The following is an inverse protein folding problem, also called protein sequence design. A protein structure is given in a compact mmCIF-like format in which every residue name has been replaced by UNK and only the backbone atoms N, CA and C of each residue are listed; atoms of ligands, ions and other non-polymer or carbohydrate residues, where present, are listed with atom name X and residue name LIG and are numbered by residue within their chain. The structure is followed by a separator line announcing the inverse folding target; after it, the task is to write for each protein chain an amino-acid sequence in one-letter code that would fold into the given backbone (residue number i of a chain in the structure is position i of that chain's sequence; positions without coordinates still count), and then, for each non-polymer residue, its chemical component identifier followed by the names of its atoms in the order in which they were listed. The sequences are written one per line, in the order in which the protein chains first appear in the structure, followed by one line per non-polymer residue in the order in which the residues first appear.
data_IF_290274494213
#
_entry.id   IF_290274494213
#
_cell.length_a   1.000
_cell.length_b   1.000
_cell.length_c   1.000
_cell.angle_alpha   90.00
_cell.angle_beta   90.00
_cell.angle_gamma   90.00
#
_symmetry.space_group_name_H-M   'P 1'
#
loop_
_entity.id
_entity.type
_entity.pdbx_description
1 polymer ?
#
# COMPACT_ATOMS: atom_id res chain seq x y z
N UNK A 1 16.66 25.85 -19.47
CA UNK A 1 17.28 26.55 -20.07
C UNK A 1 17.49 27.80 -19.76
N UNK A 2 16.45 27.99 -18.64
CA UNK A 2 15.81 29.67 -17.77
C UNK A 2 17.42 30.09 -17.06
N UNK A 3 17.59 28.83 -16.38
CA UNK A 3 18.93 29.09 -15.39
C UNK A 3 20.41 29.86 -16.12
N UNK A 4 20.20 29.56 -16.84
CA UNK A 4 21.49 30.08 -18.02
C UNK A 4 20.64 31.68 -17.82
N UNK A 5 20.14 32.03 -18.40
CA UNK A 5 19.05 33.57 -18.70
C UNK A 5 19.33 34.53 -17.81
N UNK A 6 19.62 34.08 -16.50
CA UNK A 6 19.49 34.98 -14.90
C UNK A 6 21.18 35.69 -14.63
N UNK A 7 21.88 34.28 -14.90
CA UNK A 7 22.95 34.52 -14.32
C UNK A 7 24.91 35.10 -14.79
N UNK A 8 23.74 35.59 -16.90
CA UNK A 8 24.52 35.87 -17.81
C UNK A 8 24.40 37.32 -18.23
N UNK A 9 23.75 37.64 -17.06
CA UNK A 9 23.72 39.70 -17.21
C UNK A 9 24.58 40.12 -17.32
N UNK A 10 25.23 40.21 -18.49
CA UNK A 10 26.07 41.20 -18.92
C UNK A 10 26.09 42.84 -18.57
N UNK A 11 26.21 43.41 -17.61
CA UNK A 11 26.02 44.64 -17.26
C UNK A 11 27.80 45.05 -18.93
N UNK A 12 26.76 46.11 -19.11
CA UNK A 12 27.81 46.81 -20.71
C UNK A 12 29.09 47.31 -20.21
N UNK A 13 29.37 47.40 -18.79
CA UNK A 13 30.49 47.90 -18.37
C UNK A 13 31.54 47.46 -17.44
N UNK A 14 31.37 45.59 -17.38
CA UNK A 14 32.23 44.84 -16.89
C UNK A 14 33.77 44.44 -17.82
N UNK A 15 34.69 44.65 -17.12
CA UNK A 15 36.10 44.05 -17.40
C UNK A 15 35.89 42.86 -18.24
N UNK A 16 36.92 42.45 -18.93
CA UNK A 16 37.57 41.17 -19.25
C UNK A 16 37.42 40.23 -17.94
N UNK A 17 38.41 40.52 -17.05
CA UNK A 17 38.29 39.69 -15.84
C UNK A 17 37.38 39.43 -14.82
N UNK A 18 36.39 40.04 -14.97
CA UNK A 18 35.50 40.55 -14.15
C UNK A 18 34.23 39.36 -15.17
N UNK A 19 33.78 39.49 -16.17
CA UNK A 19 33.50 38.52 -17.29
C UNK A 19 34.17 37.24 -16.59
N UNK A 20 34.76 36.85 -16.83
CA UNK A 20 35.59 35.83 -16.80
C UNK A 20 35.64 35.09 -15.41
N UNK A 21 35.58 35.73 -14.42
CA UNK A 21 35.23 35.27 -12.65
C UNK A 21 33.76 34.64 -12.88
N UNK A 22 33.19 35.50 -12.90
CA UNK A 22 31.33 35.42 -13.40
C UNK A 22 30.83 34.45 -13.83
N UNK A 23 31.48 34.06 -15.43
CA UNK A 23 31.72 32.85 -16.33
C UNK A 23 32.22 32.28 -15.12
N UNK A 24 32.66 31.56 -14.57
CA UNK A 24 33.35 30.28 -13.48
C UNK A 24 32.66 30.42 -12.86
N UNK A 25 32.42 31.18 -11.50
CA UNK A 25 31.37 31.18 -10.38
C UNK A 25 29.74 30.71 -11.06
N UNK A 26 29.82 30.85 -12.30
CA UNK A 26 28.22 30.34 -13.26
C UNK A 26 28.24 29.40 -13.21
N UNK A 27 29.32 28.35 -13.75
CA UNK A 27 29.91 27.11 -14.15
C UNK A 27 30.01 26.37 -13.10
N UNK A 28 30.18 26.54 -11.83
CA UNK A 28 30.88 26.08 -10.83
C UNK A 28 29.09 25.99 -10.55
N UNK A 29 28.12 26.84 -10.03
CA UNK A 29 26.88 26.81 -9.38
C UNK A 29 26.09 26.05 -10.53
N UNK A 30 26.05 26.04 -11.79
CA UNK A 30 25.24 24.75 -12.30
C UNK A 30 25.98 23.17 -12.43
N UNK A 31 27.18 23.09 -12.48
CA UNK A 31 28.16 21.78 -12.01
C UNK A 31 27.42 21.19 -10.69
N UNK A 32 27.29 22.39 -9.60
CA UNK A 32 26.84 22.07 -8.28
C UNK A 32 24.89 21.47 -8.71
N UNK A 33 24.24 22.43 -9.33
CA UNK A 33 22.47 22.04 -9.64
C UNK A 33 22.89 20.69 -10.13
N UNK A 34 24.12 20.42 -11.49
CA UNK A 34 23.66 19.32 -11.57
C UNK A 34 23.94 18.18 -11.25
N UNK A 35 25.21 17.96 -10.27
CA UNK A 35 25.15 16.78 -9.98
C UNK A 35 24.03 16.67 -8.55
N UNK A 36 23.65 17.74 -7.57
CA UNK A 36 22.43 17.50 -6.50
C UNK A 36 21.03 16.69 -7.46
N UNK A 37 20.89 17.10 -8.66
CA UNK A 37 19.50 16.93 -9.48
C UNK A 37 19.26 15.60 -9.51
N UNK A 38 20.88 15.28 -9.87
CA UNK A 38 20.74 13.60 -10.40
C UNK A 38 21.22 12.81 -9.15
N UNK A 39 22.04 12.95 -8.42
CA UNK A 39 21.75 12.42 -7.05
C UNK A 39 20.07 12.71 -6.32
N UNK A 40 19.57 13.34 -5.92
CA UNK A 40 18.14 13.49 -5.94
C UNK A 40 17.85 12.72 -6.83
N UNK A 41 17.45 12.32 -8.54
CA UNK A 41 16.72 11.28 -8.91
C UNK A 41 17.34 9.84 -8.58
N UNK A 42 18.71 9.78 -8.33
CA UNK A 42 18.99 8.85 -7.68
C UNK A 42 18.26 7.63 -6.49
N UNK A 43 17.98 8.75 -6.09
CA UNK A 43 17.23 8.25 -4.65
C UNK A 43 15.80 8.42 -4.41
N UNK A 44 15.52 8.83 -5.27
CA UNK A 44 13.76 8.95 -5.56
C UNK A 44 13.74 7.64 -6.43
N UNK A 45 14.22 7.13 -7.55
CA UNK A 45 14.43 5.65 -8.04
C UNK A 45 14.80 4.67 -7.01
N UNK A 46 15.22 4.83 -6.31
CA UNK A 46 16.15 3.65 -5.08
C UNK A 46 14.11 3.42 -4.01
N UNK A 47 13.83 4.87 -4.16
CA UNK A 47 12.37 4.92 -3.05
C UNK A 47 11.79 3.97 -4.08
N UNK A 48 11.39 4.24 -5.59
CA UNK A 48 10.74 3.65 -6.07
C UNK A 48 10.27 2.47 -6.53
N UNK A 49 11.69 1.80 -6.87
CA UNK A 49 12.10 0.43 -6.80
C UNK A 49 11.83 -0.69 -5.15
N UNK A 50 12.01 0.46 -4.26
CA UNK A 50 11.87 -0.48 -2.90
C UNK A 50 10.17 -0.48 -2.82
N UNK A 51 9.06 0.51 -3.23
CA UNK A 51 8.19 0.59 -3.22
C UNK A 51 7.50 -0.27 -4.39
N UNK A 52 7.78 -0.29 -5.57
CA UNK A 52 7.47 -0.69 -6.48
C UNK A 52 7.47 -2.55 -6.19
N UNK A 53 8.26 -3.12 -5.50
CA UNK A 53 8.59 -4.75 -4.80
C UNK A 53 7.76 -4.60 -4.20
N UNK A 54 7.16 -4.02 -3.40
CA UNK A 54 6.41 -4.07 -2.63
C UNK A 54 4.73 -4.02 -2.74
N UNK A 55 4.51 -2.80 -3.61
CA UNK A 55 3.03 -2.82 -4.03
C UNK A 55 2.83 -3.89 -5.51
N UNK A 56 4.02 -4.16 -6.43
CA UNK A 56 3.81 -4.92 -7.37
C UNK A 56 3.36 -3.83 -8.77
N UNK A 57 4.14 -2.69 -8.49
CA UNK A 57 3.90 -1.68 -9.68
C UNK A 57 5.00 -1.44 -10.84
N UNK A 58 4.79 -1.29 -11.53
CA UNK A 58 5.70 -0.66 -12.85
C UNK A 58 6.04 0.17 -12.33
N UNK A 59 7.59 0.46 -12.36
CA UNK A 59 8.88 1.79 -12.20
C UNK A 59 7.98 2.96 -12.95
N UNK A 60 8.54 3.96 -12.44
CA UNK A 60 8.26 5.50 -13.22
C UNK A 60 9.46 5.73 -13.67
N UNK A 61 9.34 5.99 -14.96
CA UNK A 61 10.11 6.16 -16.30
C UNK A 61 10.53 8.03 -16.66
N UNK A 62 11.68 7.90 -16.57
CA UNK A 62 11.72 9.14 -16.66
C UNK A 62 14.10 8.99 -17.84
N UNK A 63 13.91 10.47 -18.86
CA UNK A 63 14.96 9.75 -19.40
C UNK A 63 16.07 9.69 -18.37
N UNK A 64 16.81 8.78 -17.87
CA UNK A 64 17.99 8.79 -17.24
C UNK A 64 19.56 9.30 -17.76
N UNK A 65 19.25 9.01 -18.84
CA UNK A 65 21.12 9.75 -19.50
C UNK A 65 20.92 11.41 -19.45
N UNK A 66 19.73 12.07 -19.86
CA UNK A 66 20.05 13.61 -19.17
C UNK A 66 19.80 13.89 -17.84
N UNK A 67 19.68 15.64 -17.56
CA UNK A 67 20.20 15.63 -16.35
C UNK A 67 18.65 16.20 -15.96
N UNK A 68 17.82 15.86 -15.75
CA UNK A 68 16.54 15.97 -15.28
C UNK A 68 16.13 17.51 -15.15
N UNK A 69 14.75 17.87 -15.65
CA UNK A 69 14.37 19.49 -15.04
C UNK A 69 13.66 19.26 -13.88
N UNK A 70 13.47 20.46 -13.62
CA UNK A 70 12.65 20.62 -12.26
C UNK A 70 11.37 19.84 -11.95
N UNK A 71 10.71 19.99 -13.57
CA UNK A 71 9.13 19.36 -13.84
C UNK A 71 9.50 17.80 -13.80
N UNK A 72 10.00 17.62 -14.30
CA UNK A 72 10.74 16.43 -14.36
C UNK A 72 10.65 15.40 -12.86
N UNK A 73 11.49 15.95 -11.91
CA UNK A 73 12.50 16.04 -10.43
C UNK A 73 10.52 15.89 -9.62
N UNK A 74 9.38 16.61 -9.82
CA UNK A 74 8.27 17.19 -9.10
C UNK A 74 7.49 16.30 -9.86
N UNK A 75 7.22 15.46 -11.12
CA UNK A 75 6.60 14.54 -11.25
C UNK A 75 6.94 13.69 -10.61
N UNK A 76 8.43 13.29 -10.59
CA UNK A 76 8.79 11.82 -9.62
C UNK A 76 8.23 11.95 -8.12
N UNK A 77 8.56 12.84 -7.54
CA UNK A 77 8.74 13.05 -6.38
C UNK A 77 6.96 12.64 -6.18
N UNK A 78 5.81 13.64 -6.97
CA UNK A 78 4.68 13.10 -6.64
C UNK A 78 3.87 12.04 -6.56
N UNK A 79 4.52 11.34 -7.79
CA UNK A 79 4.49 9.69 -7.95
C UNK A 79 5.29 9.01 -6.82
N UNK A 80 6.25 8.88 -6.08
CA UNK A 80 6.71 8.66 -5.57
C UNK A 80 5.98 8.76 -4.16
N UNK A 81 5.57 9.76 -3.56
CA UNK A 81 4.26 10.50 -2.92
C UNK A 81 2.90 9.41 -2.89
N UNK A 82 2.73 9.48 -4.16
CA UNK A 82 1.53 8.16 -4.42
C UNK A 82 1.90 7.00 -4.19
N UNK A 83 2.62 6.55 -4.34
CA UNK A 83 2.99 5.06 -3.90
C UNK A 83 2.83 4.70 -2.57
N UNK A 84 3.92 6.40 -1.51
CA UNK A 84 3.83 5.43 -0.39
C UNK A 84 2.42 5.92 0.12
N UNK A 85 1.91 6.52 -0.18
CA UNK A 85 -0.05 6.72 0.10
C UNK A 85 -0.75 5.82 -0.32
N UNK A 86 -0.38 5.00 -0.89
CA UNK A 86 -1.42 4.05 -1.74
C UNK A 86 -0.53 2.41 -0.60
N UNK A 87 0.65 2.60 -0.23
CA UNK A 87 1.37 1.73 0.65
C UNK A 87 0.98 1.72 1.83
N UNK A 88 0.68 2.72 2.14
CA UNK A 88 -0.45 2.83 3.71
C UNK A 88 -1.65 2.69 3.66
N UNK A 89 -2.44 2.92 3.05
CA UNK A 89 -3.17 2.37 2.53
C UNK A 89 -3.73 0.87 2.35
N UNK A 90 -2.83 0.08 1.78
CA UNK A 90 -3.48 -0.95 1.62
C UNK A 90 -2.50 -2.21 2.79
N UNK A 91 -1.74 -1.33 3.11
CA UNK A 91 -0.88 -1.64 5.02
C UNK A 91 -2.33 -1.93 5.91
N UNK A 92 -3.19 -1.00 5.52
CA UNK A 92 -3.99 -0.62 6.97
C UNK A 92 -4.97 -1.61 6.69
N UNK A 93 -5.64 -1.41 5.40
CA UNK A 93 -6.67 -2.77 4.87
C UNK A 93 -6.39 -4.09 5.25
N UNK A 94 -4.85 -4.46 4.91
CA UNK A 94 -3.95 -5.66 5.12
C UNK A 94 -4.33 -6.22 6.63
N UNK A 95 -3.72 -5.51 7.05
CA UNK A 95 -3.92 -5.55 8.78
C UNK A 95 -5.31 -5.60 9.07
N UNK A 96 -6.26 -5.09 8.85
CA UNK A 96 -7.46 -5.09 9.48
C UNK A 96 -8.05 -5.96 9.07
N UNK A 97 -8.17 -6.43 8.03
CA UNK A 97 -9.11 -7.72 7.31
C UNK A 97 -8.13 -9.21 7.62
N UNK A 98 -6.92 -8.93 8.07
CA UNK A 98 -5.73 -9.86 8.63
C UNK A 98 -6.69 -10.43 10.36
N UNK A 99 -7.03 -9.22 10.62
CA UNK A 99 -7.19 -9.50 11.80
C UNK A 99 -8.93 -10.07 11.82
N UNK A 100 -9.50 -9.59 11.09
CA UNK A 100 -11.02 -10.46 11.18
C UNK A 100 -11.14 -11.27 9.97
N UNK A 101 -10.28 -11.82 9.59
CA UNK A 101 -10.38 -13.02 8.88
C UNK A 101 -9.48 -14.06 10.08
N UNK A 102 -8.80 -13.94 10.90
CA UNK A 102 -8.70 -14.59 12.46
C UNK A 102 -9.43 -15.07 13.10
N UNK A 103 -10.19 -13.94 13.39
CA UNK A 103 -11.12 -13.96 14.37
C UNK A 103 -12.42 -14.81 13.66
N UNK A 104 -12.85 -14.70 12.28
CA UNK A 104 -13.61 -15.39 11.82
C UNK A 104 -12.80 -16.84 11.56
N UNK A 105 -12.16 -17.23 11.38
CA UNK A 105 -11.53 -18.46 11.42
C UNK A 105 -11.48 -19.28 12.58
N UNK A 106 -11.24 -19.02 14.01
CA UNK A 106 -11.62 -19.23 15.11
C UNK A 106 -12.84 -19.71 15.07
N UNK A 107 -13.84 -18.73 14.96
CA UNK A 107 -15.20 -18.80 15.50
C UNK A 107 -16.04 -19.77 14.59
N UNK A 108 -15.56 -19.96 13.25
CA UNK A 108 -15.79 -21.47 12.49
C UNK A 108 -14.93 -22.43 12.84
N UNK A 109 -13.89 -22.61 13.31
CA UNK A 109 -13.21 -23.80 13.55
C UNK A 109 -12.39 -24.32 12.26
N UNK A 110 -12.35 -23.25 11.57
CA UNK A 110 -11.48 -23.61 10.10
C UNK A 110 -9.80 -23.51 10.52
N UNK A 111 -8.88 -24.10 9.89
CA UNK A 111 -8.13 -24.23 10.20
C UNK A 111 -7.56 -23.70 8.54
N UNK A 112 -6.13 -22.85 8.76
CA UNK A 112 -5.54 -22.33 6.62
C UNK A 112 -5.39 -23.36 6.14
N UNK A 113 -6.30 -23.87 5.03
CA UNK A 113 -6.11 -24.96 4.31
C UNK A 113 -5.25 -24.71 3.12
N UNK A 114 -5.63 -23.58 2.70
CA UNK A 114 -5.09 -22.70 0.98
C UNK A 114 -3.42 -22.83 1.29
N UNK A 115 -2.44 -22.24 0.54
CA UNK A 115 -0.94 -21.61 0.55
C UNK A 115 -1.54 -20.37 1.01
N UNK A 116 -1.82 -19.43 0.51
CA UNK A 116 -2.79 -17.73 0.70
C UNK A 116 -3.09 -17.75 1.95
N UNK A 117 -4.19 -19.02 2.79
CA UNK A 117 -4.55 -18.44 3.92
C UNK A 117 -3.67 -18.52 5.21
N UNK A 118 -2.71 -19.72 4.55
CA UNK A 118 -1.48 -19.45 5.80
C UNK A 118 -0.41 -18.52 5.33
N UNK A 119 0.14 -17.91 4.36
CA UNK A 119 0.22 -16.80 4.08
C UNK A 119 -0.33 -15.40 4.91
N UNK A 120 -1.17 -15.82 4.81
CA UNK A 120 -2.02 -14.57 5.31
C UNK A 120 -1.97 -14.67 7.11
N UNK A 121 -2.32 -15.86 7.95
CA UNK A 121 -2.47 -15.83 8.62
C UNK A 121 -1.40 -15.88 9.93
N UNK A 122 -0.45 -16.68 9.20
CA UNK A 122 1.17 -17.00 9.59
C UNK A 122 2.11 -16.24 9.34
N UNK A 123 2.31 -15.79 8.42
CA UNK A 123 3.44 -15.34 8.30
C UNK A 123 3.53 -13.54 8.53
N UNK A 124 5.01 -12.94 8.50
CA UNK A 124 4.68 -11.33 9.29
C UNK A 124 3.94 -10.87 8.14
N UNK A 125 3.61 -9.44 8.53
CA UNK A 125 2.75 -8.72 7.89
C UNK A 125 3.72 -7.93 6.97
N UNK A 126 4.95 -7.49 7.57
CA UNK A 126 6.28 -7.05 6.38
C UNK A 126 6.19 -7.77 5.33
N UNK A 127 6.54 -9.08 5.28
CA UNK A 127 7.02 -9.91 4.09
C UNK A 127 5.57 -10.10 2.94
N UNK A 128 4.28 -9.92 3.36
CA UNK A 128 3.42 -9.83 2.54
C UNK A 128 3.24 -8.96 1.18
N UNK A 129 3.62 -9.47 0.21
CA UNK A 129 3.19 -8.98 -1.02
C UNK A 129 1.63 -7.81 -0.96
N UNK A 130 1.66 -6.56 -0.75
CA UNK A 130 0.84 -5.71 -0.99
C UNK A 130 0.28 -4.99 -2.43
N UNK A 131 0.08 -6.69 -3.09
CA UNK A 131 0.03 -6.47 -4.62
C UNK A 131 -1.69 -6.30 -4.52
N UNK A 132 -1.93 -5.60 -6.00
CA UNK A 132 -3.79 -5.35 -6.24
C UNK A 132 -4.36 -7.15 -6.09
N UNK A 133 -3.55 -7.68 -6.05
CA UNK A 133 -4.50 -9.05 -6.55
C UNK A 133 -4.21 -9.46 -5.29
N UNK A 134 -3.36 -9.27 -4.53
CA UNK A 134 -2.90 -10.28 -3.10
C UNK A 134 -4.09 -9.56 -2.20
N UNK A 135 -4.05 -8.00 -2.13
CA UNK A 135 -5.26 -7.58 -1.61
C UNK A 135 -7.22 -7.86 -2.17
N UNK A 136 -7.09 -8.21 -3.30
CA UNK A 136 -7.91 -8.20 -3.74
C UNK A 136 -8.68 -10.14 -3.35
N UNK A 137 -7.57 -10.71 -3.23
CA UNK A 137 -7.86 -12.17 -2.74
C UNK A 137 -8.07 -12.44 -1.13
N UNK A 138 -7.53 -11.45 -0.78
CA UNK A 138 -7.64 -11.15 1.11
C UNK A 138 -9.43 -10.94 1.11
N UNK A 139 -9.80 -9.72 0.24
CA UNK A 139 -11.39 -9.40 0.47
C UNK A 139 -12.17 -10.64 0.06
N UNK A 140 -11.65 -11.20 -0.66
CA UNK A 140 -12.57 -12.67 -1.27
C UNK A 140 -12.49 -13.54 -0.15
N UNK A 141 -11.65 -13.55 0.56
CA UNK A 141 -11.03 -14.89 1.46
C UNK A 141 -12.14 -14.07 2.79
N UNK A 142 -12.04 -13.10 3.02
CA UNK A 142 -13.14 -12.53 4.14
C UNK A 142 -14.62 -12.26 3.85
N UNK A 143 -14.98 -12.17 2.73
CA UNK A 143 -16.18 -12.74 1.93
C UNK A 143 -16.80 -13.87 2.14
N UNK A 144 -15.79 -14.81 1.78
CA UNK A 144 -16.07 -16.18 2.02
C UNK A 144 -16.40 -16.60 3.38
N UNK A 145 -15.74 -16.09 4.23
CA UNK A 145 -15.71 -16.39 5.51
C UNK A 145 -16.73 -16.16 6.38
N UNK A 146 -16.99 -14.79 5.93
CA UNK A 146 -18.61 -14.08 6.61
C UNK A 146 -19.75 -14.52 5.82
N UNK A 147 -19.49 -15.33 4.67
CA UNK A 147 -21.03 -15.89 3.68
C UNK A 147 -20.94 -17.29 4.86
N UNK A 148 -19.97 -17.85 5.13
CA UNK A 148 -19.83 -19.29 5.60
C UNK A 148 -20.58 -19.21 7.42
N UNK A 149 -20.22 -17.77 7.79
CA UNK A 149 -20.75 -17.52 9.15
C UNK A 149 -21.96 -17.43 9.01
N UNK A 150 -22.66 -16.49 8.08
CA UNK A 150 -24.15 -16.31 7.97
C UNK A 150 -24.82 -17.50 7.82
N UNK A 151 -24.22 -18.69 6.93
CA UNK A 151 -24.82 -20.06 6.77
C UNK A 151 -25.40 -20.82 7.84
N UNK A 152 -24.00 -20.59 8.54
CA UNK A 152 -23.57 -21.10 9.66
C UNK A 152 -24.87 -20.78 10.89
N UNK A 153 -24.89 -19.56 10.77
CA UNK A 153 -26.21 -18.72 11.66
C UNK A 153 -28.05 -18.84 11.51
N UNK A 154 -28.02 -19.14 9.93
CA UNK A 154 -29.06 -19.52 9.44
C UNK A 154 -29.86 -21.13 9.24
N UNK A 155 -28.82 -22.02 9.58
CA UNK A 155 -29.06 -23.01 10.21
C UNK A 155 -29.69 -23.56 11.43
N UNK A 156 -28.77 -22.79 12.34
CA UNK A 156 -28.33 -22.79 13.72
C UNK A 156 -29.74 -22.06 14.42
N UNK A 157 -30.39 -20.97 13.96
CA UNK A 157 -31.72 -20.52 13.97
C UNK A 157 -32.97 -21.28 13.51
N UNK A 158 -32.43 -21.94 12.22
CA UNK A 158 -33.84 -22.82 11.77
C UNK A 158 -33.79 -24.17 12.93
N UNK A 159 -32.91 -24.60 13.61
CA UNK A 159 -32.89 -25.82 14.29
C UNK A 159 -33.58 -25.40 15.14
N UNK A 160 -32.71 -24.35 15.95
CA UNK A 160 -33.10 -23.80 17.31
C UNK A 160 -34.88 -23.69 17.17
N UNK A 161 -35.30 -22.96 16.69
CA UNK A 161 -36.73 -22.60 15.77
C UNK A 161 -37.67 -24.05 16.11
N UNK A 162 -36.75 -25.19 15.58
CA UNK A 162 -37.53 -26.48 15.64
C UNK A 162 -37.48 -27.33 16.59
N UNK A 163 -36.40 -26.39 17.71
CA UNK A 163 -37.07 -27.46 18.93
C UNK A 163 -37.36 -26.79 19.77
N UNK A 164 -37.65 -25.55 19.83
CA UNK A 164 -38.76 -24.84 20.72
C UNK A 164 -40.07 -25.36 19.87
N UNK A 165 -40.19 -25.07 18.72
CA UNK A 165 -41.62 -25.93 18.11
C UNK A 165 -41.63 -27.40 18.58
N UNK A 166 -40.61 -28.55 19.02
CA UNK A 166 -41.01 -29.35 19.65
C UNK A 166 -41.16 -29.91 20.94
N UNK A 167 -40.57 -28.63 21.51
CA UNK A 167 -40.65 -28.50 23.05
C UNK A 167 -42.23 -27.76 23.94
N UNK A 168 -42.73 -26.75 22.61
CA UNK A 168 -44.16 -26.13 22.91
C UNK A 168 -44.82 -27.84 22.66
N UNK A 169 -44.91 -28.79 22.09
CA UNK A 169 -45.83 -29.95 21.36
C UNK A 169 -45.63 -30.97 22.74
N UNK A 170 -44.25 -30.88 22.91
CA UNK A 170 -44.56 -32.13 23.99
C UNK A 170 -44.30 -31.51 25.54
N UNK A 171 -44.96 -30.12 25.80
CA UNK A 171 -44.80 -29.33 26.98
C UNK A 171 -44.30 -30.03 27.56
N UNK A 172 -42.41 -29.48 27.64
CA UNK A 172 -41.56 -29.47 28.13
C UNK A 172 -41.63 -28.34 29.40
N UNK A 173 -41.47 -28.59 30.62
CA UNK A 173 -41.25 -27.66 31.71
C UNK A 173 -39.74 -26.79 31.15
N UNK A 174 -39.71 -25.74 32.03
CA UNK A 174 -38.67 -24.56 31.60
C UNK A 174 -37.44 -25.14 31.96
N UNK A 175 -37.36 -25.78 33.66
CA UNK A 175 -36.43 -26.22 34.28
C UNK A 175 -35.47 -27.45 33.22
N UNK A 176 -36.18 -28.07 32.07
CA UNK A 176 -35.68 -28.91 31.26
C UNK A 176 -34.81 -27.94 29.89
N UNK A 177 -36.39 -26.95 29.85
CA UNK A 177 -35.60 -26.22 28.45
C UNK A 177 -34.20 -25.35 28.68
N UNK A 178 -34.11 -24.72 30.10
CA UNK A 178 -33.04 -24.06 30.55
C UNK A 178 -31.97 -24.67 30.63
N UNK A 179 -31.75 -26.50 31.31
CA UNK A 179 -30.33 -27.50 30.80
C UNK A 179 -30.40 -27.90 29.76
N UNK A 180 -31.12 -27.56 29.02
CA UNK A 180 -30.66 -27.76 27.62
C UNK A 180 -30.20 -27.08 26.46
N UNK A 181 -30.75 -26.13 26.84
CA UNK A 181 -29.72 -24.55 26.43
C UNK A 181 -28.28 -24.08 26.40
#
# INVERSE_FOLDING_TARGET
TELISGLLQTEEETTILQMEKNLRTCVEVLQKQKRDRKQELKALQEQDRSLSDILCTPLFSIDTNSVPSLEDLDRYRRHVASLNTLKEQRQEEFVSNKRQIILLMEELDHTPDTSFERDVVCEDEKVFCLSKDNIMALQKLLQQLEAQRALNEAVCTELRARILALWERLQIPEEERESSA
#
